data_IF_620112524139
#
_entry.id   IF_620112524139
#
_cell.length_a   1.000
_cell.length_b   1.000
_cell.length_c   1.000
_cell.angle_alpha   90.00
_cell.angle_beta   90.00
_cell.angle_gamma   90.00
#
_symmetry.space_group_name_H-M   'P 1'
#
loop_
_entity.id
_entity.type
_entity.pdbx_description
1 polymer ?
#
# COMPACT_ATOMS: atom_id res chain seq x y z
N UNK A 1 -12.72 14.65 -0.85
CA UNK A 1 -11.82 14.18 -1.44
C UNK A 1 -10.51 13.74 -0.13
N UNK A 2 -11.47 12.26 0.15
CA UNK A 2 -10.98 11.38 1.25
C UNK A 2 -9.53 10.43 0.77
N UNK A 3 -9.20 10.66 -0.58
CA UNK A 3 -8.18 9.65 -0.94
C UNK A 3 -6.78 10.29 -0.51
N UNK A 4 -6.71 12.18 -0.59
CA UNK A 4 -5.96 12.48 -0.49
C UNK A 4 -5.42 12.72 1.14
N UNK A 5 -6.46 13.16 1.77
CA UNK A 5 -6.34 12.37 3.31
C UNK A 5 -5.62 11.19 3.74
N UNK A 6 -5.61 10.09 3.38
CA UNK A 6 -5.25 8.83 2.82
C UNK A 6 -3.38 8.76 3.21
N UNK A 7 -3.29 9.33 1.48
CA UNK A 7 -2.21 9.58 1.20
C UNK A 7 -1.23 10.27 1.72
N UNK A 8 -1.40 11.43 2.77
CA UNK A 8 -0.90 12.38 3.64
C UNK A 8 -0.90 11.39 4.63
N UNK A 9 -1.92 10.87 5.63
CA UNK A 9 -1.29 9.89 6.82
C UNK A 9 -0.80 8.76 6.91
N UNK A 10 -0.92 8.16 5.13
CA UNK A 10 0.26 7.37 5.05
C UNK A 10 1.46 7.44 4.65
N UNK A 11 2.03 8.51 4.11
CA UNK A 11 3.23 9.65 4.69
C UNK A 11 3.70 9.31 5.60
N UNK A 12 2.77 10.14 6.08
CA UNK A 12 2.94 10.82 7.83
C UNK A 12 3.08 9.70 8.72
N UNK A 13 2.31 8.48 9.09
CA UNK A 13 2.12 7.53 9.99
C UNK A 13 3.65 6.83 9.92
N UNK A 14 3.75 6.73 10.65
CA UNK A 14 4.71 5.39 10.84
C UNK A 14 4.78 4.10 10.93
N UNK A 15 3.95 3.22 10.52
CA UNK A 15 2.96 2.53 10.72
C UNK A 15 3.45 0.89 9.89
N UNK A 16 4.47 0.18 10.26
CA UNK A 16 5.15 -0.90 9.47
C UNK A 16 4.05 -1.76 8.88
N UNK A 17 3.98 -1.36 7.25
CA UNK A 17 3.21 -2.46 6.66
C UNK A 17 4.07 -2.91 6.08
N UNK A 18 3.77 -4.31 6.74
CA UNK A 18 3.87 -5.75 5.73
C UNK A 18 3.27 -6.04 5.22
N UNK A 19 3.95 -6.64 3.41
CA UNK A 19 3.00 -7.15 3.11
C UNK A 19 2.13 -8.13 2.52
N UNK A 20 2.36 -8.96 4.23
CA UNK A 20 1.22 -9.83 4.67
C UNK A 20 -0.45 -9.46 4.35
N UNK A 21 -0.49 -7.64 4.62
CA UNK A 21 -2.06 -7.40 4.59
C UNK A 21 -2.58 -7.42 2.88
N UNK A 22 -2.48 -7.57 1.97
CA UNK A 22 -3.00 -8.03 0.58
C UNK A 22 -3.22 -9.03 0.55
N UNK A 23 -3.73 -9.86 1.30
CA UNK A 23 -4.40 -11.03 1.54
C UNK A 23 -5.98 -9.95 1.89
N UNK A 24 -5.85 -9.73 2.65
CA UNK A 24 -7.26 -8.69 3.18
C UNK A 24 -8.33 -8.15 2.29
N UNK A 25 -7.89 -7.57 1.17
CA UNK A 25 -8.49 -6.78 0.06
C UNK A 25 -8.80 -7.63 -1.06
N UNK A 26 -7.76 -8.83 -1.15
CA UNK A 26 -7.96 -10.27 -2.37
C UNK A 26 -8.94 -10.83 -1.73
N UNK A 27 -9.21 -11.35 0.04
CA UNK A 27 -9.58 -12.38 0.16
C UNK A 27 -11.37 -11.42 0.50
N UNK A 28 -11.46 -10.28 0.39
CA UNK A 28 -12.73 -9.44 0.29
C UNK A 28 -13.46 -9.57 -1.22
N UNK A 29 -12.49 -9.31 -2.33
CA UNK A 29 -12.90 -9.40 -3.19
C UNK A 29 -13.27 -10.46 -4.00
N UNK A 30 -12.48 -12.25 -3.89
CA UNK A 30 -12.30 -13.50 -3.72
C UNK A 30 -14.46 -13.49 -3.19
N UNK A 31 -14.45 -13.36 -1.68
CA UNK A 31 -15.66 -13.60 -1.22
C UNK A 31 -16.87 -13.15 -1.67
N UNK A 32 -16.62 -11.47 -2.30
CA UNK A 32 -17.66 -11.18 -2.81
C UNK A 32 -18.29 -11.38 -4.01
N UNK A 33 -17.24 -11.69 -4.88
CA UNK A 33 -17.45 -12.11 -6.28
C UNK A 33 -17.98 -13.89 -5.87
N UNK A 34 -18.00 -14.39 -5.30
CA UNK A 34 -18.03 -15.56 -5.19
C UNK A 34 -19.59 -15.60 -4.67
N UNK A 35 -19.50 -14.91 -4.11
CA UNK A 35 -21.67 -14.51 -3.42
C UNK A 35 -22.25 -13.59 -4.66
N UNK A 36 -21.86 -12.96 -6.03
CA UNK A 36 -22.38 -12.27 -6.55
C UNK A 36 -22.99 -13.30 -7.57
N UNK A 37 -21.50 -14.75 -8.00
CA UNK A 37 -21.97 -15.42 -8.89
C UNK A 37 -22.85 -16.18 -8.52
N UNK A 38 -22.77 -16.75 -7.12
CA UNK A 38 -23.88 -17.67 -6.48
C UNK A 38 -25.46 -17.00 -6.39
N UNK A 39 -25.59 -15.32 -6.68
CA UNK A 39 -26.72 -14.52 -6.46
C UNK A 39 -27.20 -14.55 -7.93
N UNK A 40 -26.41 -14.27 -9.13
CA UNK A 40 -26.79 -14.90 -10.61
C UNK A 40 -27.23 -16.17 -10.76
N UNK A 41 -26.63 -17.28 -9.92
CA UNK A 41 -26.93 -18.86 -10.55
C UNK A 41 -28.52 -19.14 -9.64
N UNK A 42 -29.13 -18.38 -8.70
CA UNK A 42 -30.16 -18.46 -8.28
C UNK A 42 -30.74 -17.71 -8.82
N UNK A 43 -30.90 -16.74 -9.75
CA UNK A 43 -31.79 -15.95 -10.42
C UNK A 43 -31.87 -14.51 -9.97
N UNK A 44 -30.77 -13.97 -9.30
CA UNK A 44 -31.27 -12.95 -8.80
C UNK A 44 -31.26 -11.96 -9.81
N UNK A 45 -31.94 -10.77 -10.01
CA UNK A 45 -31.98 -9.65 -10.21
C UNK A 45 -31.22 -8.37 -9.66
N UNK A 46 -31.19 -7.25 -10.08
CA UNK A 46 -31.10 -5.72 -9.84
C UNK A 46 -32.73 -5.30 -9.51
N UNK A 47 -32.35 -3.87 -9.03
CA UNK A 47 -33.45 -3.38 -8.80
C UNK A 47 -34.38 -2.92 -9.86
N UNK A 48 -33.88 -3.18 -11.24
CA UNK A 48 -34.42 -3.30 -12.38
C UNK A 48 -34.79 -4.14 -13.29
N UNK A 49 -34.60 -4.81 -12.20
CA UNK A 49 -34.73 -6.57 -13.40
C UNK A 49 -33.98 -7.25 -13.74
N UNK A 50 -32.85 -6.44 -14.09
CA UNK A 50 -31.94 -7.13 -15.40
C UNK A 50 -30.87 -8.24 -14.33
N UNK A 51 -30.22 -9.18 -14.80
CA UNK A 51 -29.67 -10.29 -14.35
C UNK A 51 -28.11 -10.01 -14.01
N UNK A 52 -27.86 -8.96 -14.14
CA UNK A 52 -26.23 -8.07 -13.47
C UNK A 52 -26.64 -7.53 -12.55
N UNK A 53 -26.38 -7.69 -11.15
CA UNK A 53 -26.71 -6.98 -10.05
C UNK A 53 -25.61 -5.60 -10.00
N UNK A 54 -24.35 -5.70 -10.33
CA UNK A 54 -23.63 -4.91 -10.81
C UNK A 54 -22.94 -4.67 -12.07
N UNK A 55 -22.76 -3.94 -13.08
CA UNK A 55 -22.78 -3.81 -14.62
C UNK A 55 -20.91 -4.25 -14.77
N UNK A 56 -20.08 -4.02 -13.53
CA UNK A 56 -19.15 -4.71 -13.79
C UNK A 56 -18.39 -6.27 -13.87
N UNK A 57 -19.87 -6.16 -12.63
CA UNK A 57 -20.19 -8.21 -12.76
C UNK A 57 -21.44 -8.89 -13.30
N UNK A 58 -21.20 -8.48 -14.86
CA UNK A 58 -21.88 -9.37 -15.33
C UNK A 58 -21.62 -10.80 -16.00
N UNK A 59 -22.42 -11.61 -15.48
CA UNK A 59 -22.31 -12.51 -15.41
C UNK A 59 -22.88 -12.96 -16.89
N UNK A 60 -23.51 -12.64 -17.39
CA UNK A 60 -24.61 -13.07 -19.05
C UNK A 60 -23.31 -13.05 -19.98
N UNK A 61 -22.13 -12.28 -19.21
CA UNK A 61 -20.64 -12.12 -20.22
C UNK A 61 -19.17 -12.40 -19.47
N UNK A 62 -19.18 -13.75 -18.91
CA UNK A 62 -18.50 -14.50 -18.00
C UNK A 62 -17.08 -14.12 -18.47
N UNK A 63 -16.73 -14.30 -19.54
CA UNK A 63 -15.17 -13.81 -19.91
C UNK A 63 -14.80 -12.49 -19.88
N UNK A 64 -15.86 -11.93 -19.71
CA UNK A 64 -15.36 -10.11 -19.46
C UNK A 64 -15.35 -9.94 -18.07
N UNK A 65 -15.99 -10.40 -17.43
CA UNK A 65 -16.12 -10.75 -15.46
C UNK A 65 -15.14 -11.15 -15.20
N UNK A 66 -14.82 -12.82 -15.68
CA UNK A 66 -13.26 -12.88 -15.21
C UNK A 66 -12.27 -12.16 -15.69
N UNK A 67 -12.02 -11.15 -16.59
CA UNK A 67 -11.13 -10.68 -17.27
C UNK A 67 -10.55 -9.56 -15.86
N UNK A 68 -11.91 -8.75 -15.90
CA UNK A 68 -11.51 -7.77 -15.56
C UNK A 68 -11.32 -8.31 -13.35
N UNK A 69 -12.06 -9.01 -12.80
CA UNK A 69 -11.17 -9.71 -11.96
C UNK A 69 -10.02 -10.24 -11.56
N UNK A 70 -9.83 -10.90 -12.54
CA UNK A 70 -8.22 -11.37 -12.30
C UNK A 70 -7.47 -9.93 -12.43
N UNK A 71 -7.85 -8.84 -13.46
CA UNK A 71 -7.21 -7.67 -13.65
C UNK A 71 -6.79 -7.23 -12.18
N UNK A 72 -7.62 -6.84 -11.74
CA UNK A 72 -7.92 -6.19 -10.59
C UNK A 72 -7.17 -6.61 -9.30
N UNK A 73 -7.53 -8.42 -9.44
CA UNK A 73 -7.23 -9.16 -8.18
C UNK A 73 -5.30 -9.12 -7.69
N UNK A 74 -4.70 -9.76 -9.83
CA UNK A 74 -3.24 -9.96 -9.77
C UNK A 74 -2.78 -8.45 -10.17
N UNK A 75 -3.37 -7.32 -10.85
CA UNK A 75 -2.86 -6.28 -11.36
C UNK A 75 -2.68 -5.39 -10.02
N UNK A 76 -4.02 -4.95 -10.13
CA UNK A 76 -4.47 -3.52 -9.34
C UNK A 76 -3.99 -3.59 -7.92
N UNK A 77 -4.76 -4.91 -7.23
CA UNK A 77 -4.43 -5.03 -5.74
C UNK A 77 -2.62 -4.95 -5.29
N UNK A 78 -2.01 -5.90 -6.35
CA UNK A 78 -0.67 -5.61 -6.06
C UNK A 78 0.39 -4.35 -6.48
N UNK A 79 0.05 -3.97 -7.05
CA UNK A 79 0.60 -2.67 -7.86
C UNK A 79 -0.17 -1.92 -6.96
N UNK A 80 -0.89 -1.66 -6.02
CA UNK A 80 -1.24 -0.75 -4.96
C UNK A 80 -0.23 -0.80 -3.66
N UNK A 81 -0.43 -1.99 -3.30
CA UNK A 81 0.18 -2.97 -2.23
C UNK A 81 2.19 -2.00 -2.78
N UNK A 82 2.50 -2.52 -3.96
CA UNK A 82 3.67 -2.38 -4.23
C UNK A 82 4.29 -0.64 -3.71
N UNK A 83 3.56 0.05 -4.39
CA UNK A 83 3.49 2.02 -4.41
C UNK A 83 3.45 2.05 -3.00
N UNK A 84 2.88 1.79 -1.58
CA UNK A 84 2.94 1.54 -0.86
C UNK A 84 3.83 1.41 0.09
N UNK A 85 4.30 -0.27 -0.27
CA UNK A 85 5.61 -0.43 0.11
C UNK A 85 7.08 0.26 0.06
N UNK A 86 7.18 0.71 -1.55
CA UNK A 86 8.03 1.50 -1.97
C UNK A 86 8.06 3.01 -1.02
N UNK A 87 6.97 3.32 -1.15
CA UNK A 87 6.77 5.05 -0.13
C UNK A 87 7.38 4.30 1.34
N UNK A 88 7.31 3.39 1.73
CA UNK A 88 8.04 2.95 3.21
C UNK A 88 9.08 2.91 3.00
N UNK A 89 9.45 1.81 1.82
CA UNK A 89 11.38 1.67 1.73
C UNK A 89 11.06 2.81 1.56
N UNK A 90 11.40 4.06 0.85
CA UNK A 90 12.07 5.12 0.07
C UNK A 90 11.82 5.88 2.10
N UNK A 91 11.17 6.51 2.68
CA UNK A 91 10.64 7.02 3.94
C UNK A 91 12.42 6.47 4.71
N UNK A 92 12.12 4.96 4.83
CA UNK A 92 13.24 4.30 5.76
C UNK A 92 14.50 4.58 5.30
N UNK A 93 15.10 4.38 3.97
CA UNK A 93 16.33 5.00 2.98
C UNK A 93 16.32 6.47 3.87
N UNK A 94 15.52 7.41 3.84
CA UNK A 94 15.70 8.68 4.21
C UNK A 94 15.90 8.78 5.44
N UNK A 95 15.79 8.24 6.32
CA UNK A 95 15.84 8.42 7.76
C UNK A 95 16.93 7.69 8.12
N UNK A 96 17.05 6.39 7.41
CA UNK A 96 18.21 6.22 7.62
C UNK A 96 20.00 7.20 7.34
N UNK A 97 19.68 7.37 5.93
CA UNK A 97 20.62 8.22 5.55
C UNK A 97 20.67 9.78 6.25
N UNK A 98 20.00 10.54 6.52
CA UNK A 98 19.53 11.75 7.65
C UNK A 98 20.36 11.02 9.04
N UNK A 99 20.00 9.89 9.23
CA UNK A 99 20.77 9.55 10.77
C UNK A 99 22.10 9.94 10.86
N UNK A 100 22.38 8.62 9.96
CA UNK A 100 23.93 8.52 9.58
C UNK A 100 25.00 9.96 9.64
N UNK A 101 24.09 10.98 8.97
CA UNK A 101 24.86 12.49 8.25
C UNK A 101 24.99 12.85 9.70
N UNK A 102 23.72 12.68 10.34
CA UNK A 102 24.04 13.25 12.44
C UNK A 102 25.47 12.56 12.97
N UNK A 103 25.56 11.46 12.98
CA UNK A 103 26.02 11.23 13.95
C UNK A 103 27.63 11.28 13.32
N UNK A 104 27.64 10.85 11.95
CA UNK A 104 29.56 11.47 11.08
C UNK A 104 29.69 12.47 12.39
N UNK A 105 28.66 13.62 11.75
CA UNK A 105 28.78 15.09 12.04
C UNK A 105 29.37 15.55 13.37
N UNK A 106 28.47 14.96 14.61
CA UNK A 106 28.82 14.45 15.79
C UNK A 106 30.32 13.71 16.35
N UNK A 107 30.57 12.85 15.69
CA UNK A 107 31.71 12.58 15.74
C UNK A 107 32.99 13.56 15.35
N UNK A 108 32.92 14.32 14.42
CA UNK A 108 33.93 15.35 13.45
C UNK A 108 33.80 15.91 14.50
N UNK A 109 32.69 17.16 15.12
CA UNK A 109 32.37 17.77 16.00
C UNK A 109 33.71 17.45 17.46
N UNK A 110 33.23 16.34 18.13
CA UNK A 110 33.95 16.03 19.06
C UNK A 110 35.79 15.93 19.11
N UNK A 111 35.64 15.10 17.92
CA UNK A 111 37.38 15.26 17.51
C UNK A 111 38.14 16.46 17.41
N UNK A 112 37.47 17.35 17.12
CA UNK A 112 37.96 18.61 16.97
C UNK A 112 38.08 19.56 18.53
N UNK A 113 37.12 19.45 19.00
CA UNK A 113 37.03 19.70 20.61
C UNK A 113 38.64 19.03 21.33
N UNK A 114 38.59 17.79 21.01
CA UNK A 114 39.73 17.37 21.69
C UNK A 114 40.99 17.59 21.29
N UNK A 115 41.13 17.81 19.85
CA UNK A 115 42.23 18.16 19.64
C UNK A 115 42.78 19.66 20.11
N UNK A 116 41.85 20.30 19.83
CA UNK A 116 41.66 21.85 20.52
C UNK A 116 41.81 22.01 22.28
N UNK A 117 41.71 21.18 23.10
CA UNK A 117 41.45 20.74 24.50
C UNK A 117 43.05 20.85 24.59
N UNK A 118 43.75 19.43 23.71
CA UNK A 118 45.25 18.72 23.91
C UNK A 118 46.22 19.90 23.13
N UNK A 119 45.99 21.16 21.84
CA UNK A 119 46.73 22.11 21.91
C UNK A 119 47.01 23.19 23.14
N UNK A 120 45.39 23.18 23.79
CA UNK A 120 45.73 24.60 24.88
C UNK A 120 46.08 23.71 26.23
N UNK A 121 46.90 22.69 26.57
CA UNK A 121 47.50 22.11 27.50
C UNK A 121 48.87 22.52 27.04
N UNK A 122 49.65 22.47 25.98
CA UNK A 122 50.97 22.93 26.02
C UNK A 122 51.55 24.44 26.02
#
# INVERSE_FOLDING_TARGET
>A
MPGMYTLLDIAVSATPRRLLHAYQPSAFLTIYTLFNLIYYLCGGVDYQGRPALYPVLDWTRPGTTISIMATVLLGLIPFLHAIICGLYAARVKAWRILRISRYVREEDETDQVEQAAQEQKV
#
